data_IF_457671979242
#
_entry.id   IF_457671979242
#
_cell.length_a   1.000
_cell.length_b   1.000
_cell.length_c   1.000
_cell.angle_alpha   90.00
_cell.angle_beta   90.00
_cell.angle_gamma   90.00
#
_symmetry.space_group_name_H-M   'P 1'
#
loop_
_entity.id
_entity.type
_entity.pdbx_description
1 polymer ?
#
# COMPACT_ATOMS: atom_id res chain seq x y z
N UNK A 1 -10.86 -9.07 35.73
CA UNK A 1 -10.41 -9.68 34.67
C UNK A 1 -9.91 -9.06 33.63
N UNK A 2 -8.79 -9.05 33.47
CA UNK A 2 -7.81 -7.56 32.55
C UNK A 2 -8.10 -8.38 31.09
N UNK A 3 -9.01 -6.87 30.41
CA UNK A 3 -8.97 -7.14 29.20
C UNK A 3 -7.79 -6.84 28.92
N UNK A 4 -7.07 -7.50 27.82
CA UNK A 4 -5.67 -7.57 27.12
C UNK A 4 -6.04 -7.21 26.38
N UNK A 5 -5.26 -5.76 25.97
CA UNK A 5 -5.54 -4.80 24.54
C UNK A 5 -5.07 -5.72 23.46
N UNK A 6 -5.56 -5.65 22.17
CA UNK A 6 -4.96 -6.39 21.15
C UNK A 6 -3.31 -5.53 20.60
N UNK A 7 -2.53 -6.55 20.20
CA UNK A 7 -1.53 -6.00 19.65
C UNK A 7 -1.82 -5.37 18.38
N UNK A 8 -1.31 -4.46 17.84
CA UNK A 8 -1.56 -3.57 16.70
C UNK A 8 -0.50 -3.76 15.92
N UNK A 9 -0.19 -4.60 14.96
CA UNK A 9 0.92 -4.62 14.29
C UNK A 9 0.48 -3.70 12.81
N UNK A 10 1.77 -3.18 11.98
CA UNK A 10 1.46 -2.48 11.22
C UNK A 10 2.17 -3.28 9.48
N UNK A 11 1.23 -2.83 8.70
CA UNK A 11 1.63 -3.15 7.22
C UNK A 11 2.29 -2.11 6.68
N UNK A 12 3.39 -2.70 6.08
CA UNK A 12 4.25 -1.64 5.17
C UNK A 12 3.73 -1.30 4.07
N UNK A 13 4.01 0.29 4.07
CA UNK A 13 3.81 0.92 2.33
C UNK A 13 5.04 1.67 2.55
N UNK A 14 5.85 0.99 1.21
CA UNK A 14 6.78 1.73 1.25
C UNK A 14 7.39 1.63 -0.34
N UNK A 15 8.09 2.39 -0.63
CA UNK A 15 8.73 2.24 -2.06
C UNK A 15 9.97 1.31 -2.54
N UNK A 16 10.24 0.82 -3.47
CA UNK A 16 11.45 0.14 -3.43
C UNK A 16 12.88 0.37 -2.78
N UNK A 17 13.36 0.11 -1.94
CA UNK A 17 14.70 0.39 -1.45
C UNK A 17 14.54 1.78 -0.23
N UNK A 18 13.04 1.70 -0.05
CA UNK A 18 12.95 3.12 0.82
C UNK A 18 12.14 2.59 2.33
N UNK A 19 12.69 1.17 2.52
CA UNK A 19 12.47 0.37 3.55
C UNK A 19 12.51 1.36 4.95
N UNK A 20 11.90 1.32 5.89
CA UNK A 20 12.22 1.88 6.78
C UNK A 20 12.88 0.98 8.10
N UNK A 21 14.65 1.75 8.41
CA UNK A 21 15.33 0.90 9.25
C UNK A 21 15.79 1.73 10.63
N UNK A 22 15.33 0.84 11.48
CA UNK A 22 15.58 1.49 13.33
C UNK A 22 16.99 1.57 13.18
N UNK A 23 17.66 2.44 14.03
CA UNK A 23 19.24 2.45 14.73
C UNK A 23 19.01 2.65 15.75
N UNK A 24 19.85 1.78 16.86
CA UNK A 24 19.84 1.66 17.95
C UNK A 24 21.38 2.01 18.28
N UNK A 25 21.66 2.92 19.12
CA UNK A 25 22.90 3.28 19.58
C UNK A 25 23.79 2.20 20.03
N UNK A 26 25.14 2.48 19.34
CA UNK A 26 25.95 1.54 19.18
C UNK A 26 25.75 -0.03 18.73
N UNK A 27 24.77 0.14 17.79
CA UNK A 27 24.08 -0.98 17.18
C UNK A 27 23.83 -0.63 15.72
N UNK A 28 24.53 0.42 15.19
CA UNK A 28 24.37 1.32 13.82
C UNK A 28 24.34 -0.19 12.69
N UNK A 29 25.32 -0.50 12.76
CA UNK A 29 25.69 -1.65 11.87
C UNK A 29 24.53 -3.15 11.83
N UNK A 30 24.28 -3.04 12.73
CA UNK A 30 23.39 -4.33 12.86
C UNK A 30 21.96 -3.77 12.20
N UNK A 31 21.80 -2.76 12.19
CA UNK A 31 20.22 -1.66 11.44
C UNK A 31 20.50 -2.33 10.30
N UNK A 32 21.57 -1.54 9.45
CA UNK A 32 22.30 -1.85 8.22
C UNK A 32 21.59 -3.84 8.03
N UNK A 33 22.64 -4.18 8.57
CA UNK A 33 22.46 -5.38 8.03
C UNK A 33 21.05 -5.83 8.04
N UNK A 34 20.60 -5.73 8.89
CA UNK A 34 19.14 -6.07 9.62
C UNK A 34 18.02 -5.33 8.19
N UNK A 35 18.52 -4.32 7.53
CA UNK A 35 17.87 -3.47 6.40
C UNK A 35 17.88 -4.96 4.73
N UNK A 36 18.81 -5.29 5.09
CA UNK A 36 19.36 -6.05 3.37
C UNK A 36 18.84 -7.59 4.36
N UNK A 37 18.99 -7.82 5.14
CA UNK A 37 18.42 -9.32 5.64
C UNK A 37 16.91 -9.65 5.94
N UNK A 38 16.47 -8.59 6.39
CA UNK A 38 15.07 -8.82 6.69
C UNK A 38 13.73 -8.28 5.80
N UNK A 39 12.81 -9.61 6.23
CA UNK A 39 11.71 -9.13 5.77
C UNK A 39 10.93 -7.85 6.00
N UNK A 40 10.57 -6.81 5.12
CA UNK A 40 9.41 -6.01 5.19
C UNK A 40 7.94 -6.91 5.43
N UNK A 41 6.83 -6.47 6.02
CA UNK A 41 5.59 -7.06 5.67
C UNK A 41 5.01 -7.17 4.13
N UNK A 42 5.33 -5.99 3.54
CA UNK A 42 5.35 -6.61 2.16
C UNK A 42 6.41 -6.66 0.96
N UNK A 43 7.52 -7.00 1.30
CA UNK A 43 8.33 -7.43 0.59
C UNK A 43 8.08 -9.06 0.94
N UNK A 44 7.66 -9.36 2.33
CA UNK A 44 7.17 -10.92 2.55
C UNK A 44 5.84 -11.24 1.85
N UNK A 45 5.41 -10.19 1.70
CA UNK A 45 3.80 -10.52 1.32
C UNK A 45 3.52 -10.70 -0.52
N UNK A 46 5.18 -10.45 -1.40
CA UNK A 46 5.11 -10.99 -2.38
C UNK A 46 6.30 -11.68 -2.39
N UNK A 47 6.61 -12.55 -1.70
CA UNK A 47 7.30 -13.94 -1.46
C UNK A 47 6.41 -15.19 -1.44
N UNK A 48 5.22 -14.59 -0.23
CA UNK A 48 4.51 -15.32 -0.17
C UNK A 48 3.38 -15.76 -1.49
N UNK A 49 2.92 -14.96 -2.22
CA UNK A 49 2.20 -14.26 -2.92
C UNK A 49 3.03 -15.59 -4.58
N UNK A 50 4.18 -15.57 -4.68
CA UNK A 50 5.06 -16.49 -4.96
C UNK A 50 5.29 -17.87 -4.99
N UNK A 51 5.13 -17.78 -3.72
CA UNK A 51 5.49 -19.42 -3.37
C UNK A 51 3.78 -20.12 -3.42
N UNK A 52 2.91 -19.29 -3.96
CA UNK A 52 1.34 -19.75 -3.76
C UNK A 52 0.74 -20.49 -3.23
N UNK A 53 1.29 -20.13 -1.81
CA UNK A 53 1.01 -21.16 -0.75
C UNK A 53 -0.24 -21.64 -0.44
N UNK A 54 -0.28 -22.68 -0.77
CA UNK A 54 -0.94 -23.79 -0.36
C UNK A 54 0.11 -24.13 0.73
N UNK A 55 0.04 -23.99 1.75
CA UNK A 55 0.81 -24.37 2.73
C UNK A 55 0.28 -25.63 3.63
N UNK A 56 0.42 -26.76 2.44
CA UNK A 56 0.06 -28.24 3.21
C UNK A 56 1.77 -28.70 4.12
N UNK A 57 1.67 -28.85 5.12
CA UNK A 57 2.85 -28.87 6.02
C UNK A 57 1.78 -29.35 7.30
N UNK A 58 1.03 -30.14 6.76
CA UNK A 58 0.97 -31.49 8.08
C UNK A 58 0.11 -31.30 9.28
N UNK A 59 0.12 -30.06 9.64
CA UNK A 59 -1.21 -29.83 10.67
C UNK A 59 -2.28 -29.10 10.11
N UNK A 60 -3.38 -29.99 10.38
CA UNK A 60 -4.85 -29.36 9.97
C UNK A 60 -4.85 -28.05 10.16
N UNK A 61 -5.32 -27.40 9.54
CA UNK A 61 -6.04 -25.93 8.98
C UNK A 61 -7.05 -25.92 8.10
N UNK A 62 -8.00 -26.22 8.81
CA UNK A 62 -9.45 -26.56 7.69
C UNK A 62 -9.60 -25.49 6.90
N UNK A 63 -8.79 -25.38 6.48
CA UNK A 63 -8.73 -23.42 5.21
C UNK A 63 -7.79 -23.49 4.58
N UNK A 64 -7.62 -24.78 3.75
CA UNK A 64 -6.68 -24.22 2.23
C UNK A 64 -7.12 -22.56 1.53
N UNK A 65 -6.36 -21.81 2.02
CA UNK A 65 -6.41 -20.38 1.67
C UNK A 65 -5.38 -19.86 0.94
N UNK A 66 -5.27 -19.85 -0.19
CA UNK A 66 -3.99 -19.09 -1.29
C UNK A 66 -4.11 -17.44 -0.97
N UNK A 67 -3.14 -16.99 -0.75
CA UNK A 67 -2.67 -15.91 -0.01
C UNK A 67 -2.70 -14.84 -1.63
N UNK A 68 -2.66 -15.74 -2.76
CA UNK A 68 -3.32 -14.91 -3.96
C UNK A 68 -4.38 -14.14 -4.15
N UNK A 69 -5.05 -14.81 -3.23
CA UNK A 69 -6.78 -14.58 -2.99
C UNK A 69 -7.02 -13.47 -2.21
N UNK A 70 -6.02 -13.12 -1.98
CA UNK A 70 -6.50 -11.94 -0.87
C UNK A 70 -5.81 -10.47 -0.75
N UNK A 71 -6.53 -9.44 -0.30
CA UNK A 71 -5.85 -8.35 -0.63
C UNK A 71 -4.68 -8.06 0.46
N UNK A 72 -3.82 -7.43 0.26
CA UNK A 72 -2.63 -7.13 1.21
C UNK A 72 -3.03 -6.44 3.09
N UNK A 73 -4.28 -6.30 3.00
CA UNK A 73 -4.84 -5.94 4.32
C UNK A 73 -5.67 -7.02 5.09
N UNK A 74 -5.61 -8.35 4.33
CA UNK A 74 -6.17 -9.35 5.05
C UNK A 74 -5.61 -10.49 4.89
N UNK A 75 -4.09 -10.42 4.93
CA UNK A 75 -2.67 -11.53 5.10
C UNK A 75 -2.65 -11.59 6.25
N UNK A 76 -2.99 -10.49 7.43
CA UNK A 76 -2.49 -11.06 8.33
C UNK A 76 -4.06 -11.72 9.13
N UNK A 77 -5.06 -12.20 8.70
CA UNK A 77 -6.28 -12.94 9.04
C UNK A 77 -5.94 -13.88 9.04
N UNK A 78 -5.34 -14.39 7.98
CA UNK A 78 -5.21 -15.93 7.89
C UNK A 78 -3.48 -16.06 8.05
N UNK A 79 -2.45 -15.44 8.16
CA UNK A 79 -0.95 -15.16 8.05
C UNK A 79 -0.61 -15.10 9.69
N UNK A 80 1.00 -15.29 10.15
CA UNK A 80 1.43 -14.69 11.20
C UNK A 80 2.92 -14.10 10.68
N UNK A 81 3.33 -12.85 10.81
CA UNK A 81 4.53 -11.80 10.43
C UNK A 81 5.73 -12.35 11.19
N UNK A 82 6.82 -13.00 10.88
CA UNK A 82 8.15 -12.71 11.46
C UNK A 82 8.86 -12.27 10.84
N UNK A 83 10.00 -11.18 11.02
CA UNK A 83 11.21 -9.91 10.06
C UNK A 83 11.72 -11.32 9.55
N UNK A 84 12.28 -12.30 10.04
CA UNK A 84 13.29 -13.36 9.61
C UNK A 84 12.21 -14.58 8.59
N UNK A 85 11.10 -14.66 9.22
CA UNK A 85 10.76 -15.73 8.17
C UNK A 85 9.54 -15.67 7.39
N UNK A 86 8.96 -14.11 7.12
CA UNK A 86 8.38 -13.42 6.62
C UNK A 86 6.57 -13.64 6.87
N UNK A 87 6.19 -14.05 6.24
CA UNK A 87 4.44 -14.66 6.70
C UNK A 87 4.80 -16.27 6.49
N UNK A 88 3.99 -16.81 7.45
CA UNK A 88 3.70 -18.12 7.83
C UNK A 88 2.19 -18.24 8.47
N UNK A 89 1.87 -19.39 7.60
CA UNK A 89 0.20 -20.22 8.56
C UNK A 89 0.21 -19.41 9.82
N UNK A 90 -1.04 -18.99 10.37
CA UNK A 90 -1.32 -18.60 11.70
C UNK A 90 -1.94 -19.79 11.99
N UNK A 91 -1.17 -20.17 13.32
CA UNK A 91 -1.78 -20.76 14.79
C UNK A 91 -3.12 -20.26 15.51
N UNK A 92 -4.14 -21.17 15.71
CA UNK A 92 -5.12 -20.75 16.18
C UNK A 92 -4.87 -19.83 17.63
N UNK A 93 -5.05 -19.27 18.06
CA UNK A 93 -5.15 -18.07 19.46
C UNK A 93 -4.81 -16.27 19.58
N UNK A 94 -3.92 -16.11 18.73
CA UNK A 94 -3.49 -14.94 18.54
C UNK A 94 -4.31 -14.23 18.31
N UNK A 95 -4.80 -13.20 18.81
CA UNK A 95 -5.44 -11.98 18.63
C UNK A 95 -4.82 -10.75 18.12
N UNK A 96 -4.78 -10.83 17.17
CA UNK A 96 -3.39 -9.57 16.48
C UNK A 96 -4.28 -9.06 15.68
N UNK A 97 -4.96 -7.57 16.07
CA UNK A 97 -5.24 -6.43 14.86
C UNK A 97 -4.22 -5.95 13.78
N UNK A 98 -4.17 -5.70 12.37
CA UNK A 98 -3.08 -5.21 11.91
C UNK A 98 -3.51 -4.41 10.77
N UNK A 99 -3.22 -3.37 10.98
CA UNK A 99 -3.50 -1.95 10.02
C UNK A 99 -2.43 -1.32 8.76
N UNK A 100 -2.67 -1.25 7.75
CA UNK A 100 -1.68 -0.48 6.79
C UNK A 100 -1.42 0.88 7.03
N UNK A 101 -0.27 0.99 7.25
CA UNK A 101 0.11 2.84 7.56
C UNK A 101 -1.02 3.83 6.43
N UNK A 102 -0.87 4.62 7.38
CA UNK A 102 -1.77 5.70 7.00
C UNK A 102 -0.59 6.73 5.73
N UNK A 103 -0.79 7.06 4.83
CA UNK A 103 -0.24 7.45 3.49
C UNK A 103 -0.61 8.95 3.54
N UNK A 104 -0.02 9.92 3.19
CA UNK A 104 -0.35 11.04 3.37
C UNK A 104 -0.80 11.12 1.68
N UNK A 105 -1.71 11.55 0.87
CA UNK A 105 -1.94 12.13 -0.73
C UNK A 105 -0.50 12.93 -0.95
N UNK A 106 -0.10 13.85 -0.61
CA UNK A 106 1.29 14.43 -0.75
C UNK A 106 2.67 14.10 -1.20
N UNK A 107 2.42 12.74 -0.37
CA UNK A 107 3.41 11.59 -0.69
C UNK A 107 2.66 11.05 -1.99
N UNK A 108 2.50 11.00 -3.33
CA UNK A 108 1.84 10.84 -4.32
C UNK A 108 1.81 9.28 -4.61
N UNK A 109 3.45 8.85 -4.59
CA UNK A 109 4.10 7.58 -5.45
C UNK A 109 3.88 6.80 -4.14
N UNK A 110 3.69 7.00 -2.96
CA UNK A 110 3.56 5.30 -2.05
C UNK A 110 2.07 6.14 -1.33
N UNK A 111 1.67 6.93 -2.17
CA UNK A 111 -0.04 7.03 -1.51
C UNK A 111 -0.61 6.28 -2.38
N UNK A 112 -0.57 5.94 -3.94
CA UNK A 112 -0.54 5.65 -5.14
C UNK A 112 0.07 3.78 -4.60
N UNK A 113 0.47 3.44 -4.22
CA UNK A 113 0.86 2.57 -4.08
C UNK A 113 0.01 2.06 -2.72
N UNK A 114 -0.23 2.81 -2.10
CA UNK A 114 -1.08 2.61 -1.16
C UNK A 114 -2.35 1.81 -1.82
N UNK A 115 -2.95 2.95 -2.55
CA UNK A 115 -4.36 2.24 -3.12
C UNK A 115 -3.95 1.23 -3.97
N UNK A 116 -3.02 0.66 -4.87
CA UNK A 116 -3.02 -0.35 -5.63
C UNK A 116 -3.08 -1.54 -4.73
N UNK A 117 -2.07 -1.13 -3.55
CA UNK A 117 -2.40 -2.42 -2.06
C UNK A 117 -3.94 -2.84 -1.69
N UNK A 118 -4.74 -1.69 -1.64
CA UNK A 118 -5.75 -2.16 -1.26
C UNK A 118 -6.94 -2.74 -2.34
N UNK A 119 -6.47 -2.51 -3.53
CA UNK A 119 -7.59 -2.75 -4.29
C UNK A 119 -6.90 -3.90 -5.11
N UNK A 120 -6.02 -4.53 -5.41
CA UNK A 120 -5.76 -5.76 -6.06
C UNK A 120 -4.89 -6.73 -5.21
N UNK A 121 -5.10 -8.11 -5.73
CA UNK A 121 -4.46 -8.74 -5.12
C UNK A 121 -3.55 -9.96 -5.97
N UNK A 122 -3.07 -10.95 -5.05
CA UNK A 122 -1.88 -11.82 -5.53
C UNK A 122 -0.61 -10.88 -6.31
N UNK A 123 -0.36 -10.15 -6.06
CA UNK A 123 0.74 -9.31 -6.79
C UNK A 123 2.24 -10.00 -5.88
N UNK A 124 3.05 -10.19 -7.02
CA UNK A 124 4.71 -10.48 -6.59
C UNK A 124 5.59 -10.21 -6.55
N UNK A 125 5.39 -8.52 -7.08
CA UNK A 125 6.46 -7.44 -6.91
C UNK A 125 6.45 -6.51 -7.13
N UNK A 126 7.09 -5.41 -6.92
CA UNK A 126 6.69 -3.89 -7.26
C UNK A 126 6.50 -3.62 -8.43
N UNK A 127 6.96 -4.51 -9.40
CA UNK A 127 6.95 -4.08 -11.01
C UNK A 127 5.57 -4.86 -11.57
N UNK A 128 5.02 -6.02 -10.61
CA UNK A 128 3.68 -6.49 -11.01
C UNK A 128 2.55 -5.84 -10.17
N UNK A 129 2.72 -4.81 -9.39
CA UNK A 129 1.29 -3.27 -9.15
C UNK A 129 1.62 -2.35 -9.72
N UNK A 130 2.87 -2.40 -10.35
CA UNK A 130 2.70 -1.02 -11.57
C UNK A 130 2.10 -2.00 -13.20
N UNK A 131 1.82 -3.15 -13.22
CA UNK A 131 1.35 -3.68 -14.80
C UNK A 131 -0.02 -3.90 -14.45
N UNK A 132 -1.16 -3.23 -14.98
CA UNK A 132 -2.00 -3.31 -15.44
C UNK A 132 -2.61 -3.95 -16.90
N UNK A 133 -3.33 -4.96 -16.81
CA UNK A 133 -3.59 -5.21 -18.45
C UNK A 133 -2.44 -5.61 -19.64
N UNK A 134 -1.29 -6.20 -18.80
CA UNK A 134 -0.11 -6.40 -19.48
C UNK A 134 0.58 -5.51 -19.69
N UNK A 135 0.70 -4.06 -19.38
CA UNK A 135 1.07 -2.97 -19.74
C UNK A 135 2.32 -2.79 -18.26
N UNK A 136 3.51 -2.34 -18.13
CA UNK A 136 3.73 -1.96 -16.94
C UNK A 136 4.06 -0.66 -17.25
N UNK A 137 3.42 0.53 -15.92
CA UNK A 137 4.11 1.97 -15.63
C UNK A 137 5.53 1.96 -15.13
N UNK A 138 5.93 3.17 -15.51
CA UNK A 138 6.91 3.53 -14.57
C UNK A 138 6.98 3.75 -13.24
N UNK A 139 5.68 4.89 -13.13
CA UNK A 139 5.20 5.23 -11.43
C UNK A 139 3.80 4.34 -10.90
N UNK A 140 3.91 4.88 -10.02
CA UNK A 140 2.66 3.92 -9.03
C UNK A 140 1.53 4.62 -9.44
N UNK A 141 1.69 5.93 -9.73
CA UNK A 141 0.70 7.06 -9.94
C UNK A 141 -0.34 6.76 -11.23
N UNK A 142 0.76 6.23 -11.86
CA UNK A 142 0.25 6.04 -13.81
C UNK A 142 -0.46 4.64 -13.25
N UNK A 143 -0.14 3.59 -12.96
CA UNK A 143 -0.16 2.51 -12.90
C UNK A 143 -1.75 2.16 -12.31
N UNK A 144 -1.98 3.17 -10.66
CA UNK A 144 -3.34 3.42 -10.34
C UNK A 144 -4.39 3.75 -11.24
N UNK A 145 -4.07 4.98 -11.54
CA UNK A 145 -4.91 5.73 -12.81
C UNK A 145 -5.42 4.78 -13.87
N UNK A 146 -4.08 4.77 -14.45
CA UNK A 146 -4.80 3.12 -15.28
C UNK A 146 -5.61 2.01 -14.62
N UNK A 147 -5.40 1.78 -13.78
CA UNK A 147 -6.57 0.72 -12.89
C UNK A 147 -7.89 1.03 -12.67
N UNK A 148 -8.18 2.55 -12.59
CA UNK A 148 -9.69 3.59 -12.33
C UNK A 148 -9.38 3.37 -10.77
N UNK A 149 -8.43 3.21 -9.97
CA UNK A 149 -8.38 3.51 -8.79
C UNK A 149 -7.78 5.01 -8.01
N UNK A 150 -7.10 5.66 -9.17
CA UNK A 150 -7.79 7.09 -9.25
C UNK A 150 -8.05 8.03 -9.79
N UNK A 151 -8.67 9.03 -9.70
CA UNK A 151 -9.88 9.07 -10.86
C UNK A 151 -8.62 10.59 -11.05
N UNK A 152 -8.33 10.69 -12.66
CA UNK A 152 -8.10 11.73 -12.99
C UNK A 152 -8.50 12.92 -12.94
N UNK A 153 -8.14 13.91 -12.65
CA UNK A 153 -7.83 15.46 -12.48
C UNK A 153 -8.03 16.09 -13.47
N UNK A 154 -8.18 15.50 -15.07
CA UNK A 154 -8.68 16.01 -15.64
C UNK A 154 -10.13 16.47 -15.34
N UNK A 155 -11.07 15.94 -14.99
CA UNK A 155 -12.21 16.68 -14.61
C UNK A 155 -11.96 18.23 -14.16
N UNK A 156 -11.13 18.52 -13.57
CA UNK A 156 -10.98 19.66 -12.73
C UNK A 156 -10.68 20.45 -13.33
N UNK A 157 -9.54 19.71 -14.07
CA UNK A 157 -8.62 20.51 -15.55
C UNK A 157 -9.37 21.45 -16.83
N UNK A 158 -10.57 20.42 -16.99
CA UNK A 158 -11.79 21.21 -17.78
C UNK A 158 -12.30 21.99 -17.76
N UNK A 159 -12.69 21.73 -15.82
CA UNK A 159 -13.84 22.53 -14.91
C UNK A 159 -12.96 24.39 -14.99
N UNK A 160 -11.86 23.44 -14.66
CA UNK A 160 -10.80 25.62 -14.38
C UNK A 160 -10.99 26.00 -15.68
N UNK A 161 -10.48 25.47 -16.96
CA UNK A 161 -10.65 25.38 -18.23
C UNK A 161 -11.62 26.53 -18.60
N UNK A 162 -12.69 25.51 -18.59
CA UNK A 162 -14.26 26.16 -18.88
C UNK A 162 -14.69 27.55 -18.23
N UNK A 163 -14.09 27.99 -17.10
CA UNK A 163 -14.60 28.45 -15.98
C UNK A 163 -13.61 29.87 -16.11
N UNK A 164 -12.16 29.47 -16.77
CA UNK A 164 -11.68 30.86 -17.42
C UNK A 164 -12.21 31.39 -18.52
N UNK A 165 -13.04 30.49 -19.12
CA UNK A 165 -13.49 31.41 -20.84
C UNK A 165 -14.48 32.64 -19.88
N UNK A 166 -15.04 32.61 -18.65
CA UNK A 166 -16.28 33.58 -18.35
C UNK A 166 -15.80 34.24 -16.67
N UNK A 167 -14.93 33.55 -16.43
CA UNK A 167 -14.76 34.31 -14.78
C UNK A 167 -13.54 35.29 -14.60
N UNK A 168 -13.91 35.79 -13.62
CA UNK A 168 -12.99 37.06 -13.30
C UNK A 168 -11.71 36.16 -12.69
N UNK A 169 -10.46 36.89 -12.70
CA UNK A 169 -8.96 36.21 -11.75
C UNK A 169 -9.31 35.48 -10.76
N UNK A 170 -10.66 36.49 -10.00
CA UNK A 170 -10.96 36.63 -8.39
C UNK A 170 -11.34 35.06 -8.48
N UNK A 171 -12.57 35.11 -9.19
CA UNK A 171 -12.99 33.73 -8.56
C UNK A 171 -12.65 32.94 -9.27
N UNK A 172 -11.79 32.53 -9.99
CA UNK A 172 -11.01 31.25 -10.37
C UNK A 172 -10.00 31.18 -9.19
N UNK A 173 -9.32 31.61 -8.66
CA UNK A 173 -8.29 31.12 -7.04
C UNK A 173 -9.47 30.80 -6.31
N UNK A 174 -10.87 31.04 -6.18
CA UNK A 174 -11.68 31.05 -5.33
C UNK A 174 -12.20 29.55 -5.01
N UNK A 175 -12.62 29.61 -7.27
CA UNK A 175 -12.92 27.56 -7.01
C UNK A 175 -11.75 27.20 -7.05
N UNK A 176 -10.57 27.74 -7.48
CA UNK A 176 -9.32 26.39 -7.20
C UNK A 176 -9.54 25.83 -5.82
N UNK A 177 -9.30 27.10 -5.06
CA UNK A 177 -9.46 26.71 -3.40
C UNK A 177 -10.47 25.79 -3.08
N UNK A 178 -11.23 25.95 -3.41
CA UNK A 178 -12.95 25.35 -3.32
C UNK A 178 -12.37 23.69 -3.85
N UNK A 179 -12.35 23.60 -4.84
CA UNK A 179 -11.72 22.30 -5.40
C UNK A 179 -10.53 21.75 -4.23
N UNK A 180 -9.39 22.69 -4.09
CA UNK A 180 -8.28 21.94 -3.09
C UNK A 180 -8.64 21.58 -1.30
N UNK A 181 -10.19 22.42 -1.24
CA UNK A 181 -10.94 22.32 0.06
C UNK A 181 -11.53 20.99 -0.26
N UNK A 182 -12.68 20.38 -0.65
CA UNK A 182 -13.55 19.92 -0.95
C UNK A 182 -13.74 18.90 -1.85
N UNK A 183 -12.48 18.24 -2.88
CA UNK A 183 -11.71 17.66 -3.90
C UNK A 183 -10.84 16.42 -3.51
N UNK A 184 -11.02 15.16 -4.04
CA UNK A 184 -9.90 14.35 -4.26
C UNK A 184 -8.92 14.81 -5.27
N UNK A 185 -7.98 16.04 -5.43
CA UNK A 185 -7.55 16.53 -6.45
C UNK A 185 -6.00 16.12 -6.24
N UNK A 186 -5.49 14.75 -6.96
CA UNK A 186 -4.60 13.97 -7.40
C UNK A 186 -3.03 15.07 -7.68
N UNK A 187 -3.39 16.13 -8.10
CA UNK A 187 -2.22 16.51 -8.49
C UNK A 187 -2.24 18.32 -8.89
N UNK A 188 -2.18 18.84 -7.64
CA UNK A 188 -2.82 20.07 -8.16
C UNK A 188 -2.21 21.05 -8.29
N UNK A 189 -0.91 21.17 -8.58
CA UNK A 189 0.31 21.70 -9.70
C UNK A 189 -0.16 21.91 -11.15
N UNK A 190 -0.74 20.85 -11.62
CA UNK A 190 -0.85 20.71 -13.12
C UNK A 190 -2.45 21.17 -13.37
N UNK A 191 -3.31 21.33 -12.58
CA UNK A 191 -4.48 21.88 -12.63
C UNK A 191 -4.18 23.87 -12.86
#
# INVERSE_FOLDING_TARGET
MKEKSYAVWRLAVHLPGYQTVHFVAGQEQQGVDGAHSNFTTLTAYFDLNRSGANVFNGLQSDTNIDARELFYYQIPEHFSFTVRHGWEPRRRGIKEIRRMYKVSPRDVERYSLRILLLNTKGKMSFQDLRTVDGRTFEKFSEAAEASGFLDDDTYYSQSIQEAARFQTASTLRSFFVCLLCHCEVANAEEL
#
